data_IF_881964014811
#
_entry.id   IF_881964014811
#
_cell.length_a   1.000
_cell.length_b   1.000
_cell.length_c   1.000
_cell.angle_alpha   90.00
_cell.angle_beta   90.00
_cell.angle_gamma   90.00
#
_symmetry.space_group_name_H-M   'P 1'
#
loop_
_entity.id
_entity.type
_entity.pdbx_description
1 polymer ?
#
# COMPACT_ATOMS: atom_id res chain seq x y z
N UNK A 1 -51.58 25.84 28.39
CA UNK A 1 -50.33 25.79 28.71
C UNK A 1 -49.38 24.82 28.56
N UNK A 2 -48.40 24.20 27.70
CA UNK A 2 -48.14 23.13 27.37
C UNK A 2 -46.58 23.26 28.03
N UNK A 3 -46.03 22.12 28.91
CA UNK A 3 -45.00 21.56 29.34
C UNK A 3 -43.59 21.87 28.66
N UNK A 4 -42.86 22.76 28.78
CA UNK A 4 -41.42 22.38 27.97
C UNK A 4 -40.72 20.80 28.32
N UNK A 5 -40.40 19.99 27.57
CA UNK A 5 -39.45 19.61 27.81
C UNK A 5 -37.88 19.19 26.84
N UNK A 6 -37.06 20.07 27.55
CA UNK A 6 -35.49 19.78 26.83
C UNK A 6 -35.16 18.25 26.87
N UNK A 7 -34.73 18.11 25.58
CA UNK A 7 -34.19 16.58 24.91
C UNK A 7 -32.64 16.89 25.72
N UNK A 8 -32.14 15.88 26.75
CA UNK A 8 -30.85 15.55 26.95
C UNK A 8 -30.42 15.02 25.49
N UNK A 9 -29.78 15.16 24.56
CA UNK A 9 -29.33 15.08 23.42
C UNK A 9 -27.80 15.18 23.32
N UNK A 10 -26.98 15.57 24.05
CA UNK A 10 -25.53 15.84 23.27
C UNK A 10 -24.53 15.14 24.23
N UNK A 11 -24.99 14.16 23.76
CA UNK A 11 -23.69 12.92 24.05
C UNK A 11 -23.24 11.58 23.00
N UNK A 12 -23.80 12.45 21.95
CA UNK A 12 -23.08 11.76 20.59
C UNK A 12 -22.09 12.06 19.46
N UNK A 13 -21.22 12.95 20.24
CA UNK A 13 -19.73 13.46 19.69
C UNK A 13 -19.15 11.96 19.58
N UNK A 14 -19.28 11.84 18.41
CA UNK A 14 -18.24 10.22 17.97
C UNK A 14 -17.17 11.39 17.75
N UNK A 15 -16.22 10.63 18.28
CA UNK A 15 -14.63 11.35 17.91
C UNK A 15 -14.34 11.23 16.55
N UNK A 16 -14.16 12.76 15.98
CA UNK A 16 -13.31 12.75 14.93
C UNK A 16 -11.97 11.98 14.61
N UNK A 17 -12.02 10.78 14.67
CA UNK A 17 -10.65 10.02 14.21
C UNK A 17 -9.84 11.06 13.03
N UNK A 18 -9.39 11.88 13.50
CA UNK A 18 -8.15 12.07 12.08
C UNK A 18 -7.83 11.17 11.31
N UNK A 19 -8.52 10.52 10.15
CA UNK A 19 -7.39 9.48 9.81
C UNK A 19 -6.46 10.37 9.10
N UNK A 20 -5.43 9.54 9.30
CA UNK A 20 -3.57 10.44 8.67
C UNK A 20 -3.95 10.52 7.70
N UNK A 21 -4.34 11.59 7.02
CA UNK A 21 -4.07 12.05 5.85
C UNK A 21 -2.80 12.03 5.14
N UNK A 22 -2.63 12.06 3.73
CA UNK A 22 -1.18 11.84 2.96
C UNK A 22 -0.45 13.14 3.48
N UNK A 23 0.43 12.33 4.02
CA UNK A 23 1.33 13.93 4.48
C UNK A 23 1.93 14.69 3.22
N UNK A 24 1.39 16.34 3.46
CA UNK A 24 2.20 17.34 3.16
C UNK A 24 3.31 17.76 3.33
N UNK A 25 4.19 18.22 2.42
CA UNK A 25 4.98 19.72 2.69
C UNK A 25 5.00 20.15 3.23
N UNK A 26 5.89 21.09 3.70
CA UNK A 26 5.39 22.82 4.19
C UNK A 26 5.43 23.49 3.28
N UNK A 27 4.73 24.35 3.22
CA UNK A 27 4.33 25.86 2.23
C UNK A 27 5.88 25.93 1.55
N UNK A 28 6.61 26.53 2.47
CA UNK A 28 7.95 26.75 2.42
C UNK A 28 9.19 25.66 1.41
N UNK A 29 8.78 24.58 1.90
CA UNK A 29 9.50 23.30 1.19
C UNK A 29 9.18 23.32 -0.16
N UNK A 30 7.41 23.63 -0.51
CA UNK A 30 6.90 22.84 -1.57
C UNK A 30 7.26 24.30 -2.65
N UNK A 31 7.59 25.36 -1.57
CA UNK A 31 7.71 26.49 -2.70
C UNK A 31 9.20 27.06 -3.62
N UNK A 32 9.92 26.16 -3.08
CA UNK A 32 11.77 25.37 -3.25
C UNK A 32 11.80 24.55 -4.62
N UNK A 33 10.28 23.81 -5.12
CA UNK A 33 10.55 22.80 -5.91
C UNK A 33 9.59 23.85 -7.09
N UNK A 34 10.24 23.68 -8.74
CA UNK A 34 10.18 23.50 -9.86
C UNK A 34 10.07 23.06 -10.59
N UNK A 35 8.46 22.84 -11.04
CA UNK A 35 8.31 21.64 -12.53
C UNK A 35 9.32 21.94 -13.47
N UNK A 36 9.64 21.06 -13.86
CA UNK A 36 9.70 21.02 -15.14
C UNK A 36 8.97 20.44 -16.70
N UNK A 37 8.92 21.31 -17.13
CA UNK A 37 7.46 21.80 -18.82
C UNK A 37 7.19 20.03 -18.85
N UNK A 38 8.34 19.36 -19.32
CA UNK A 38 8.02 17.87 -19.41
C UNK A 38 8.76 17.19 -18.84
N UNK A 39 8.08 15.68 -18.78
CA UNK A 39 8.63 14.84 -18.08
C UNK A 39 9.99 14.64 -18.23
N UNK A 40 10.79 13.91 -17.39
CA UNK A 40 12.61 13.43 -18.06
C UNK A 40 12.02 12.11 -18.32
N UNK A 41 12.32 12.22 -19.73
CA UNK A 41 12.30 10.87 -20.53
C UNK A 41 13.47 9.28 -19.82
N UNK A 42 14.69 10.21 -19.53
CA UNK A 42 15.27 8.91 -18.83
C UNK A 42 14.66 8.52 -17.60
N UNK A 43 14.34 6.99 -17.35
CA UNK A 43 13.50 6.36 -16.08
C UNK A 43 12.50 6.46 -16.15
N UNK A 44 11.44 7.09 -17.24
CA UNK A 44 9.79 7.11 -17.61
C UNK A 44 9.20 5.85 -17.89
N UNK A 45 8.55 6.25 -16.79
CA UNK A 45 7.60 4.63 -16.48
C UNK A 45 6.31 5.25 -17.27
N UNK A 46 5.64 4.66 -18.50
CA UNK A 46 4.01 4.76 -18.53
C UNK A 46 2.80 3.75 -17.62
N UNK A 47 2.58 4.08 -16.52
CA UNK A 47 1.38 3.17 -16.24
C UNK A 47 0.17 3.53 -16.50
N UNK A 48 -0.77 2.39 -17.20
CA UNK A 48 -2.28 3.35 -17.32
C UNK A 48 -2.74 3.18 -16.10
N UNK A 49 -4.04 4.18 -16.31
CA UNK A 49 -4.79 4.48 -15.30
C UNK A 49 -5.74 2.94 -14.58
N UNK A 50 -5.83 2.14 -15.16
CA UNK A 50 -6.72 0.93 -14.70
C UNK A 50 -5.49 0.37 -14.06
N UNK A 51 -4.32 0.05 -14.60
CA UNK A 51 -2.98 -0.57 -13.68
C UNK A 51 -2.97 0.09 -12.57
N UNK A 52 -2.58 1.42 -12.36
CA UNK A 52 -2.61 2.42 -11.38
C UNK A 52 -3.48 2.62 -10.14
N UNK A 53 -4.69 2.56 -10.44
CA UNK A 53 -6.04 2.40 -9.41
C UNK A 53 -6.23 1.03 -8.34
N UNK A 54 -5.58 -0.29 -9.76
CA UNK A 54 -5.47 -1.45 -9.26
C UNK A 54 -4.08 -1.62 -8.40
N UNK A 55 -3.01 -1.12 -8.81
CA UNK A 55 -2.07 -0.66 -7.57
C UNK A 55 -2.04 0.04 -6.12
N UNK A 56 -3.08 0.73 -6.46
CA UNK A 56 -2.86 1.75 -5.57
C UNK A 56 -4.21 0.88 -4.54
N UNK A 57 -5.55 0.20 -5.17
CA UNK A 57 -6.17 -0.29 -4.29
C UNK A 57 -5.39 -1.64 -3.51
N UNK A 58 -4.45 -2.24 -4.15
CA UNK A 58 -3.33 -3.29 -3.29
C UNK A 58 -3.10 -3.03 -2.70
N UNK A 59 -1.65 -1.73 -2.59
CA UNK A 59 -1.36 -1.08 -1.51
C UNK A 59 -2.02 -0.56 -0.60
N UNK A 60 -2.91 -0.02 -0.75
CA UNK A 60 -4.05 0.53 0.73
C UNK A 60 -4.80 -0.50 1.67
N UNK A 61 -5.18 -1.57 1.03
CA UNK A 61 -5.54 -2.65 1.41
C UNK A 61 -4.18 -3.77 2.36
N UNK A 62 -2.62 -3.64 2.09
CA UNK A 62 -1.95 -4.17 2.01
C UNK A 62 -1.25 -3.48 3.47
N UNK A 63 -1.00 -2.23 3.11
CA UNK A 63 -0.43 -1.24 4.43
C UNK A 63 -1.39 0.21 4.38
N UNK A 64 -2.48 -0.27 4.86
CA UNK A 64 -3.45 1.09 5.24
C UNK A 64 -2.42 2.12 5.75
N UNK A 65 -2.87 3.65 5.47
CA UNK A 65 -1.44 5.17 5.65
C UNK A 65 -1.62 4.83 7.64
N UNK A 66 -2.96 4.70 8.02
CA UNK A 66 -3.46 4.58 9.35
C UNK A 66 -3.44 3.18 10.13
N UNK A 67 -2.65 2.02 9.68
CA UNK A 67 -2.34 0.84 10.20
C UNK A 67 -1.30 1.20 11.53
N UNK A 68 -1.73 0.19 12.54
CA UNK A 68 -0.91 0.41 13.70
C UNK A 68 0.50 0.23 13.64
N UNK A 69 1.68 -0.17 14.35
CA UNK A 69 2.75 -0.51 13.78
C UNK A 69 2.57 -2.27 14.47
N UNK A 70 3.34 -2.90 13.81
CA UNK A 70 3.08 -4.43 13.52
C UNK A 70 4.30 -4.85 14.73
N UNK A 71 4.31 -6.03 14.65
CA UNK A 71 5.05 -6.88 15.52
C UNK A 71 6.43 -7.03 14.40
N UNK A 72 6.27 -6.43 12.90
CA UNK A 72 7.00 -6.82 11.94
C UNK A 72 8.62 -6.16 12.63
N UNK A 73 9.28 -6.30 12.03
CA UNK A 73 10.38 -5.32 12.02
C UNK A 73 9.94 -3.89 11.41
N UNK A 74 10.38 -2.91 11.91
CA UNK A 74 9.94 -1.43 12.11
C UNK A 74 10.48 -0.65 10.17
N UNK A 75 10.83 -2.29 9.43
CA UNK A 75 11.24 -0.95 8.11
C UNK A 75 9.74 -1.88 7.16
N UNK A 76 9.49 -2.69 7.28
CA UNK A 76 8.06 -3.31 6.67
C UNK A 76 6.87 -2.30 6.79
N UNK A 77 6.72 -1.43 8.44
CA UNK A 77 5.46 -0.71 8.28
C UNK A 77 5.79 0.05 7.09
N UNK A 78 6.85 0.91 6.24
CA UNK A 78 7.29 1.59 5.34
C UNK A 78 6.78 0.84 4.14
N UNK A 79 5.67 2.12 3.32
CA UNK A 79 5.51 1.39 1.99
C UNK A 79 6.98 1.23 0.73
N UNK A 80 7.60 2.24 1.34
CA UNK A 80 8.75 1.87 0.56
C UNK A 80 9.67 0.47 0.59
N UNK A 81 9.86 -0.38 1.09
CA UNK A 81 10.14 -1.40 1.54
C UNK A 81 9.79 -2.50 0.58
N UNK A 82 8.57 -2.11 -0.02
CA UNK A 82 8.15 -3.32 -1.43
C UNK A 82 8.11 -3.07 -2.20
N UNK A 83 8.58 -3.82 -3.23
CA UNK A 83 8.57 -3.91 -4.95
C UNK A 83 7.54 -3.83 -5.08
N UNK A 84 6.43 -3.35 -6.00
CA UNK A 84 5.59 -3.34 -6.65
C UNK A 84 5.85 -3.75 -8.31
N UNK A 85 4.81 -5.46 -8.30
CA UNK A 85 5.03 -5.52 -9.94
C UNK A 85 3.11 -6.14 -10.58
N UNK A 86 2.93 -5.51 -11.43
CA UNK A 86 1.76 -5.57 -12.12
C UNK A 86 1.76 -5.94 -13.24
N UNK A 87 0.65 -6.40 -13.58
CA UNK A 87 0.47 -7.38 -15.19
C UNK A 87 -1.01 -7.65 -15.70
N UNK A 88 -1.45 -7.37 -16.32
CA UNK A 88 -2.84 -7.68 -17.22
C UNK A 88 -2.97 -9.31 -16.68
N UNK A 89 -4.04 -9.63 -16.23
CA UNK A 89 -4.72 -11.00 -15.70
C UNK A 89 -5.50 -11.20 -16.75
N UNK A 90 -6.80 -12.63 -16.71
CA UNK A 90 -7.66 -13.12 -17.62
C UNK A 90 -9.12 -12.07 -17.17
N UNK A 91 -9.99 -12.57 -18.29
CA UNK A 91 -11.24 -11.48 -17.89
C UNK A 91 -11.43 -10.29 -17.30
N UNK A 92 -10.37 -8.96 -17.50
CA UNK A 92 -10.37 -7.85 -17.21
C UNK A 92 -9.93 -7.59 -15.73
N UNK A 93 -9.19 -8.61 -15.32
CA UNK A 93 -8.27 -8.50 -13.77
C UNK A 93 -7.02 -7.69 -14.14
N UNK A 94 -6.42 -7.13 -13.08
CA UNK A 94 -4.97 -6.77 -12.84
C UNK A 94 -4.47 -7.38 -11.86
N UNK A 95 -3.32 -8.05 -12.18
CA UNK A 95 -2.86 -8.79 -10.54
C UNK A 95 -1.18 -7.93 -10.58
N UNK A 96 -1.39 -7.84 -9.08
CA UNK A 96 -0.70 -6.50 -8.68
C UNK A 96 0.22 -7.90 -7.33
N UNK A 97 1.63 -7.76 -7.76
CA UNK A 97 2.28 -8.61 -7.00
C UNK A 97 3.18 -7.44 -5.85
N UNK A 98 3.42 -8.06 -4.69
CA UNK A 98 4.04 -7.39 -3.71
C UNK A 98 5.05 -7.94 -2.68
N UNK A 99 6.58 -7.62 -3.27
CA UNK A 99 7.84 -8.42 -2.51
C UNK A 99 8.30 -7.13 -1.73
N UNK A 100 8.63 -8.09 -0.67
CA UNK A 100 9.76 -6.78 0.27
C UNK A 100 11.07 -6.78 -0.54
N UNK A 101 11.78 -5.23 -0.63
CA UNK A 101 12.51 -4.76 -0.93
C UNK A 101 13.95 -5.09 0.24
N UNK A 102 14.80 -6.22 0.11
CA UNK A 102 15.70 -6.77 0.65
C UNK A 102 16.97 -5.88 0.79
N UNK A 103 17.21 -4.39 -0.21
CA UNK A 103 18.05 -3.36 0.51
C UNK A 103 17.58 -2.27 1.50
N UNK A 104 16.00 -1.91 1.35
CA UNK A 104 14.98 -1.18 1.82
C UNK A 104 14.53 -1.83 3.35
N UNK A 105 14.64 -3.58 3.52
CA UNK A 105 14.68 -3.73 4.71
C UNK A 105 14.99 -4.98 4.59
N UNK A 106 16.34 -5.77 4.90
CA UNK A 106 17.03 -6.75 4.84
C UNK A 106 16.46 -7.42 5.24
N UNK A 107 16.39 -9.08 5.22
CA UNK A 107 16.04 -9.90 6.58
C UNK A 107 16.69 -10.20 6.98
N UNK A 108 16.26 -10.41 8.55
CA UNK A 108 16.30 -11.15 9.39
C UNK A 108 17.11 -12.38 9.51
N UNK A 109 18.30 -12.71 10.49
CA UNK A 109 19.21 -14.07 10.54
C UNK A 109 18.27 -15.28 10.64
N UNK A 110 16.94 -15.10 11.55
CA UNK A 110 16.47 -16.12 11.91
C UNK A 110 15.14 -16.40 10.98
N UNK A 111 15.13 -15.71 9.45
CA UNK A 111 14.37 -16.24 8.34
C UNK A 111 14.46 -17.46 7.97
N UNK A 112 13.43 -18.10 7.60
CA UNK A 112 13.22 -19.31 6.80
C UNK A 112 14.33 -19.19 5.31
N UNK A 113 15.09 -20.20 5.71
CA UNK A 113 15.99 -20.59 4.22
C UNK A 113 15.77 -21.41 3.32
N UNK A 114 15.55 -21.41 2.13
CA UNK A 114 15.40 -22.15 1.13
C UNK A 114 16.88 -23.45 1.48
N UNK A 115 16.25 -24.64 1.55
CA UNK A 115 17.60 -25.97 1.88
C UNK A 115 18.08 -26.01 0.79
N UNK A 116 18.40 -25.90 -0.19
CA UNK A 116 19.22 -25.91 -1.52
C UNK A 116 20.29 -24.73 -1.76
N UNK A 117 19.89 -23.35 -1.37
CA UNK A 117 20.63 -22.08 -1.56
C UNK A 117 21.23 -21.65 -0.34
N UNK A 118 20.52 -22.04 0.58
CA UNK A 118 20.49 -20.96 2.30
C UNK A 118 19.82 -19.90 2.08
N UNK A 119 19.09 -19.04 0.35
CA UNK A 119 19.21 -18.17 0.67
C UNK A 119 17.55 -17.98 1.46
N UNK A 120 17.33 -16.59 2.01
CA UNK A 120 16.00 -16.41 2.41
C UNK A 120 14.52 -16.42 1.75
N UNK A 121 13.55 -17.35 2.34
CA UNK A 121 12.41 -17.26 1.62
C UNK A 121 11.50 -16.02 0.96
N UNK A 122 11.80 -15.86 0.29
CA UNK A 122 10.89 -14.62 -0.11
C UNK A 122 9.84 -14.87 -0.12
N UNK A 123 8.85 -14.23 0.90
CA UNK A 123 7.18 -13.80 0.89
C UNK A 123 6.72 -13.54 -0.26
N UNK A 124 5.91 -13.47 -1.19
CA UNK A 124 5.24 -12.65 -2.18
C UNK A 124 3.67 -12.95 -1.74
N UNK A 125 3.17 -11.39 -2.13
CA UNK A 125 2.12 -11.26 -1.71
C UNK A 125 1.20 -10.77 -3.01
N UNK A 126 0.47 -11.50 -3.50
CA UNK A 126 -1.00 -11.28 -4.85
C UNK A 126 -1.59 -11.16 -4.97
N UNK A 127 -2.31 -10.12 -5.48
CA UNK A 127 -3.53 -9.32 -5.45
C UNK A 127 -4.32 -9.79 -7.05
N UNK A 128 -5.65 -10.40 -7.09
CA UNK A 128 -6.09 -10.36 -7.91
C UNK A 128 -7.12 -9.03 -8.06
N UNK A 129 -7.22 -8.17 -8.93
CA UNK A 129 -8.13 -6.76 -8.66
C UNK A 129 -9.23 -6.95 -10.39
N UNK A 130 -10.42 -6.85 -9.77
CA UNK A 130 -11.51 -7.04 -10.84
C UNK A 130 -11.54 -5.58 -11.57
N UNK A 131 -11.28 -5.23 -12.53
CA UNK A 131 -11.13 -3.53 -13.07
C UNK A 131 -12.63 -3.42 -13.51
N UNK A 132 -13.55 -4.25 -13.74
CA UNK A 132 -15.24 -3.61 -13.52
C UNK A 132 -15.32 -3.21 -12.29
N UNK A 133 -14.90 -3.16 -11.60
CA UNK A 133 -15.83 -3.27 -10.08
C UNK A 133 -15.12 -2.53 -9.13
N UNK A 134 -13.84 -2.73 -9.52
CA UNK A 134 -12.57 -1.93 -8.85
C UNK A 134 -12.31 -2.20 -7.42
N UNK A 135 -12.49 -3.74 -7.48
CA UNK A 135 -12.34 -4.54 -6.26
C UNK A 135 -11.32 -5.61 -5.51
N UNK A 136 -11.00 -6.09 -5.00
CA UNK A 136 -9.88 -6.98 -5.20
C UNK A 136 -11.13 -8.42 -4.53
N UNK A 137 -10.43 -8.96 -6.01
CA UNK A 137 -10.85 -9.85 -6.30
C UNK A 137 -10.17 -11.43 -5.37
N UNK A 138 -9.13 -11.00 -5.18
CA UNK A 138 -8.12 -12.43 -4.51
C UNK A 138 -7.35 -11.89 -3.82
N UNK A 139 -6.65 -12.46 -2.84
CA UNK A 139 -5.31 -12.12 -2.21
C UNK A 139 -4.78 -14.08 -2.24
N UNK A 140 -3.50 -13.94 -2.90
CA UNK A 140 -2.54 -15.07 -2.70
C UNK A 140 -1.71 -14.58 -2.30
N UNK A 141 -0.80 -16.28 -0.80
CA UNK A 141 0.69 -15.73 -0.39
C UNK A 141 1.63 -16.71 -0.76
N UNK A 142 2.77 -16.60 -1.04
CA UNK A 142 3.61 -17.72 -1.32
C UNK A 142 4.76 -17.26 -1.10
N UNK A 143 5.38 -18.53 -0.69
CA UNK A 143 6.96 -18.39 -0.80
C UNK A 143 8.26 -18.59 -2.02
N UNK A 144 8.70 -17.77 -2.80
CA UNK A 144 9.15 -18.14 -3.94
C UNK A 144 10.58 -18.28 -3.52
N UNK A 145 11.38 -19.05 -4.61
CA UNK A 145 12.63 -19.81 -4.53
C UNK A 145 13.38 -18.99 -5.17
N UNK A 146 14.76 -19.18 -4.82
CA UNK A 146 15.73 -18.47 -5.61
C UNK A 146 16.09 -19.38 -6.48
N UNK A 147 15.57 -19.29 -7.67
CA UNK A 147 16.55 -20.35 -9.02
C UNK A 147 17.81 -20.11 -8.96
#
# INVERSE_FOLDING_TARGET
MKPWMPCLLLLALGGCRTAGGIPHASAEDAARFTFPIELPRQGLLHIDGNTTAAIQLAMEHFLPWDAPSSRQPACLDQRDSYDVTAAPGPEGVVLVQLVANAQRCPPEPTQSVEATTGKPLQEVVLYAVDLRTMRLLSIGRYFRRHL
#
